data_IF_571855197854
#
_entry.id   IF_571855197854
#
_cell.length_a   1.000
_cell.length_b   1.000
_cell.length_c   1.000
_cell.angle_alpha   90.00
_cell.angle_beta   90.00
_cell.angle_gamma   90.00
#
_symmetry.space_group_name_H-M   'P 1'
#
loop_
_entity.id
_entity.type
_entity.pdbx_description
1 polymer ?
#
# COMPACT_ATOMS: atom_id res chain seq x y z
N UNK A 1 10.49 30.39 29.61
CA UNK A 1 9.47 29.98 28.83
C UNK A 1 8.57 30.31 27.96
N UNK A 2 8.71 31.24 26.63
CA UNK A 2 7.23 31.53 26.24
C UNK A 2 6.88 30.49 25.68
N UNK A 3 6.05 30.25 25.78
CA UNK A 3 4.91 29.05 25.21
C UNK A 3 4.06 30.25 24.05
N UNK A 4 4.11 30.86 23.75
CA UNK A 4 3.90 32.15 22.39
C UNK A 4 2.62 31.02 21.97
N UNK A 5 1.79 30.93 21.81
CA UNK A 5 0.36 30.28 21.27
C UNK A 5 0.36 30.95 19.46
N UNK A 6 1.37 29.87 18.87
CA UNK A 6 0.90 30.31 17.47
C UNK A 6 -0.39 30.19 17.18
N UNK A 7 -0.59 31.18 16.19
CA UNK A 7 -2.38 31.16 15.83
C UNK A 7 -2.34 30.04 15.26
N UNK A 8 -4.42 29.60 15.52
CA UNK A 8 -4.66 28.35 14.77
C UNK A 8 -4.63 28.45 13.40
N UNK A 9 -3.77 28.33 12.55
CA UNK A 9 -3.73 28.16 10.95
C UNK A 9 -4.51 27.35 10.70
N UNK A 10 -5.15 27.08 9.17
CA UNK A 10 -6.21 26.22 8.79
C UNK A 10 -4.92 24.81 8.97
N UNK A 11 -3.64 25.18 7.96
CA UNK A 11 -2.79 24.16 8.16
C UNK A 11 -2.68 23.38 9.12
N UNK A 12 -2.59 23.97 10.06
CA UNK A 12 -2.30 23.35 11.35
C UNK A 12 -3.79 22.42 12.04
N UNK A 13 -4.47 22.74 11.69
CA UNK A 13 -5.97 22.65 12.04
C UNK A 13 -6.13 21.20 11.36
N UNK A 14 -5.74 21.16 9.97
CA UNK A 14 -5.68 20.02 9.23
C UNK A 14 -4.36 18.97 9.42
N UNK A 15 -3.58 19.75 10.07
CA UNK A 15 -2.42 18.37 10.71
C UNK A 15 -2.87 17.60 11.86
N UNK A 16 -3.43 18.60 13.09
CA UNK A 16 -4.02 18.49 14.33
C UNK A 16 -5.06 17.19 13.84
N UNK A 17 -6.11 17.57 12.87
CA UNK A 17 -7.35 16.55 12.64
C UNK A 17 -6.26 15.75 12.04
N UNK A 18 -5.87 14.94 11.21
CA UNK A 18 -5.07 14.32 10.57
C UNK A 18 -4.39 13.42 11.43
N UNK A 19 -3.43 13.92 12.61
CA UNK A 19 -2.64 13.04 13.38
C UNK A 19 -3.56 12.42 14.44
N UNK A 20 -4.78 13.21 14.38
CA UNK A 20 -5.59 12.76 15.44
C UNK A 20 -6.23 10.95 15.12
N UNK A 21 -7.18 11.23 13.78
CA UNK A 21 -7.65 10.25 12.79
C UNK A 21 -6.67 8.97 12.53
N UNK A 22 -5.38 9.66 12.46
CA UNK A 22 -4.40 8.32 12.06
C UNK A 22 -3.92 8.13 13.38
N UNK A 23 -4.25 8.85 14.56
CA UNK A 23 -3.81 7.92 15.93
C UNK A 23 -4.49 7.05 16.37
N UNK A 24 -4.83 6.69 17.31
CA UNK A 24 -5.60 5.78 18.66
C UNK A 24 -6.52 5.63 17.72
N UNK A 25 -7.77 6.66 16.87
CA UNK A 25 -8.69 5.95 16.70
C UNK A 25 -9.04 5.08 15.62
N UNK A 26 -7.82 5.49 14.28
CA UNK A 26 -7.12 4.27 13.79
C UNK A 26 -6.49 2.84 14.05
N UNK A 27 -5.72 2.73 14.77
CA UNK A 27 -5.58 1.37 15.71
C UNK A 27 -6.31 0.69 16.17
N UNK A 28 -7.13 1.31 17.08
CA UNK A 28 -8.24 0.72 17.43
C UNK A 28 -9.60 0.14 16.37
N UNK A 29 -9.42 0.77 15.23
CA UNK A 29 -10.77 0.24 14.32
C UNK A 29 -9.93 -0.93 13.35
N UNK A 30 -8.93 -0.41 13.36
CA UNK A 30 -7.78 -1.60 12.09
C UNK A 30 -7.38 -2.72 12.88
N UNK A 31 -7.06 -2.47 14.21
CA UNK A 31 -6.80 -3.86 15.04
C UNK A 31 -7.86 -4.65 15.47
N UNK A 32 -8.44 -3.61 16.52
CA UNK A 32 -9.49 -4.25 17.23
C UNK A 32 -10.54 -4.70 16.04
N UNK A 33 -10.99 -4.08 15.11
CA UNK A 33 -11.67 -4.49 14.05
C UNK A 33 -11.47 -5.85 13.78
N UNK A 34 -10.49 -5.63 13.17
CA UNK A 34 -9.68 -6.81 12.28
C UNK A 34 -9.43 -8.06 13.20
N UNK A 35 -9.09 -7.71 14.42
CA UNK A 35 -9.11 -8.52 14.89
C UNK A 35 -10.56 -9.22 15.49
N UNK A 36 -11.62 -8.61 15.53
CA UNK A 36 -13.14 -8.89 15.51
C UNK A 36 -14.12 -9.91 14.42
N UNK A 37 -13.46 -9.07 13.63
CA UNK A 37 -13.47 -10.41 12.30
C UNK A 37 -12.49 -11.65 12.08
N UNK A 38 -11.32 -11.94 12.37
CA UNK A 38 -10.92 -12.88 12.44
C UNK A 38 -11.33 -13.92 13.34
N UNK A 39 -11.57 -13.05 14.36
CA UNK A 39 -12.23 -14.39 15.66
C UNK A 39 -13.55 -14.78 15.41
N UNK A 40 -14.82 -13.70 14.64
CA UNK A 40 -16.17 -13.65 14.11
C UNK A 40 -16.09 -14.76 13.44
N UNK A 41 -15.16 -14.97 12.24
CA UNK A 41 -14.97 -15.76 10.67
C UNK A 41 -14.46 -17.33 11.32
N UNK A 42 -14.08 -17.31 12.64
CA UNK A 42 -13.46 -18.49 13.12
C UNK A 42 -12.29 -19.20 12.31
N UNK A 43 -11.06 -17.54 11.89
CA UNK A 43 -10.24 -17.76 11.40
C UNK A 43 -10.07 -18.49 9.84
N UNK A 44 -10.78 -17.94 9.07
CA UNK A 44 -11.22 -18.37 7.62
C UNK A 44 -10.11 -17.71 7.02
N UNK A 45 -9.45 -16.67 7.12
CA UNK A 45 -8.38 -16.57 6.39
C UNK A 45 -6.89 -17.08 6.51
N UNK A 46 -6.85 -17.76 7.54
CA UNK A 46 -5.55 -18.76 7.65
C UNK A 46 -6.13 -20.26 7.18
N UNK A 47 -7.68 -20.43 7.56
CA UNK A 47 -7.72 -21.94 7.37
C UNK A 47 -8.19 -22.07 5.89
N UNK A 48 -8.75 -21.27 4.88
CA UNK A 48 -9.11 -21.24 3.74
C UNK A 48 -8.08 -21.08 2.25
N UNK A 49 -6.82 -20.47 3.05
CA UNK A 49 -5.62 -20.23 2.12
C UNK A 49 -5.33 -20.79 1.21
N UNK A 50 -5.01 -22.30 0.99
CA UNK A 50 -4.83 -23.10 -0.17
C UNK A 50 -6.29 -23.29 -1.07
N UNK A 51 -7.37 -22.63 -0.36
CA UNK A 51 -8.43 -22.79 -1.04
C UNK A 51 -8.57 -21.40 -2.39
N UNK A 52 -8.01 -20.39 -1.65
CA UNK A 52 -7.93 -18.86 -2.48
C UNK A 52 -7.42 -18.91 -3.73
N UNK A 53 -5.73 -19.82 -3.22
CA UNK A 53 -4.85 -20.12 -4.29
C UNK A 53 -5.80 -20.67 -5.66
N UNK A 54 -6.72 -21.67 -5.15
CA UNK A 54 -7.34 -22.52 -6.37
C UNK A 54 -8.32 -22.43 -7.04
N UNK A 55 -9.31 -20.52 -5.88
CA UNK A 55 -10.04 -20.12 -6.85
C UNK A 55 -9.20 -19.09 -7.69
N UNK A 56 -7.94 -18.23 -7.74
CA UNK A 56 -7.03 -17.65 -8.16
C UNK A 56 -6.75 -18.34 -9.65
N UNK A 57 -6.47 -19.73 -9.04
CA UNK A 57 -5.91 -20.13 -10.24
C UNK A 57 -7.00 -20.57 -11.36
N UNK A 58 -8.43 -20.04 -11.18
CA UNK A 58 -9.82 -20.14 -12.11
C UNK A 58 -10.12 -21.75 -11.77
N UNK A 59 -9.95 -22.07 -11.15
CA UNK A 59 -10.84 -23.38 -10.82
C UNK A 59 -12.67 -23.81 -10.26
N UNK A 60 -12.92 -22.33 -9.73
CA UNK A 60 -13.70 -22.10 -9.81
C UNK A 60 -14.66 -21.16 -10.42
N UNK A 61 -14.47 -20.63 -11.31
CA UNK A 61 -14.20 -19.65 -12.35
C UNK A 61 -15.57 -19.96 -13.52
N UNK A 62 -16.87 -19.41 -13.10
CA UNK A 62 -17.39 -19.56 -14.68
C UNK A 62 -17.72 -18.50 -15.48
N UNK A 63 -17.41 -18.19 -17.05
CA UNK A 63 -17.58 -17.32 -17.94
C UNK A 63 -18.82 -15.86 -17.60
N UNK A 64 -19.76 -16.91 -17.55
CA UNK A 64 -21.16 -16.45 -17.32
C UNK A 64 -21.45 -15.42 -16.02
N UNK A 65 -20.56 -15.59 -15.32
CA UNK A 65 -21.24 -14.96 -13.55
C UNK A 65 -20.81 -13.39 -13.92
N UNK A 66 -21.99 -12.89 -13.16
CA UNK A 66 -22.35 -10.95 -13.43
C UNK A 66 -20.62 -10.54 -13.02
N UNK A 67 -20.23 -9.60 -13.82
CA UNK A 67 -18.79 -8.85 -13.53
C UNK A 67 -17.95 -8.56 -14.62
N UNK A 68 -17.00 -8.03 -14.41
CA UNK A 68 -16.16 -7.41 -16.12
C UNK A 68 -15.11 -7.76 -15.70
N UNK A 69 -14.28 -8.56 -14.75
CA UNK A 69 -13.22 -8.88 -14.84
C UNK A 69 -12.95 -10.32 -13.87
N UNK A 70 -11.88 -11.22 -14.28
CA UNK A 70 -11.77 -12.51 -13.24
C UNK A 70 -10.77 -12.23 -11.99
N UNK A 71 -11.01 -13.49 -11.39
CA UNK A 71 -10.76 -13.12 -9.66
C UNK A 71 -8.74 -13.05 -9.84
N UNK A 72 -8.05 -13.05 -10.72
CA UNK A 72 -7.05 -12.83 -10.96
C UNK A 72 -6.78 -10.95 -10.77
N UNK A 73 -7.60 -11.03 -12.42
CA UNK A 73 -7.25 -9.58 -12.88
C UNK A 73 -7.93 -8.53 -11.56
N UNK A 74 -8.80 -9.15 -10.62
CA UNK A 74 -9.50 -8.08 -9.39
C UNK A 74 -8.63 -8.38 -8.49
N UNK A 75 -7.65 -9.20 -7.79
CA UNK A 75 -7.03 -9.22 -7.27
C UNK A 75 -5.54 -7.98 -7.56
N UNK A 76 -4.97 -8.31 -9.04
CA UNK A 76 -4.16 -7.63 -9.57
C UNK A 76 -4.84 -6.06 -9.14
N UNK A 77 -5.97 -5.81 -9.63
CA UNK A 77 -6.16 -4.63 -9.71
C UNK A 77 -6.32 -3.95 -8.16
N UNK A 78 -6.68 -4.77 -7.42
CA UNK A 78 -6.38 -4.25 -6.13
C UNK A 78 -5.25 -4.17 -5.62
N UNK A 79 -4.04 -4.98 -5.78
CA UNK A 79 -2.52 -4.88 -5.21
C UNK A 79 -1.97 -3.61 -6.11
N UNK A 80 -2.76 -3.29 -7.65
CA UNK A 80 -2.01 -2.13 -7.86
C UNK A 80 -2.29 -1.09 -7.23
N UNK A 81 -2.90 -0.50 -6.73
CA UNK A 81 -3.38 0.36 -5.68
C UNK A 81 -2.21 0.21 -4.78
N UNK A 82 -2.12 -0.46 -4.26
CA UNK A 82 -1.37 -1.34 -2.81
C UNK A 82 -0.16 -1.24 -2.86
N UNK A 83 0.42 -2.74 -3.91
CA UNK A 83 1.51 -2.50 -3.98
C UNK A 83 2.31 -1.74 -4.87
N UNK A 84 2.77 -1.16 -3.93
CA UNK A 84 3.54 0.51 -4.66
C UNK A 84 4.45 1.39 -3.89
N UNK A 85 4.78 2.56 -3.63
CA UNK A 85 5.70 3.60 -3.00
C UNK A 85 5.27 3.18 -1.15
N UNK A 86 4.46 2.34 -0.98
CA UNK A 86 3.91 1.95 0.08
C UNK A 86 5.04 1.30 0.94
N UNK A 87 5.03 0.24 0.01
CA UNK A 87 5.75 -1.15 0.44
C UNK A 87 7.48 -0.97 0.22
N UNK A 88 7.91 0.13 -0.45
CA UNK A 88 9.32 0.77 -1.02
C UNK A 88 9.56 2.08 0.69
N UNK A 89 9.13 2.81 -0.04
CA UNK A 89 9.47 4.31 0.88
C UNK A 89 8.80 4.28 1.69
N UNK A 90 7.43 3.67 2.00
CA UNK A 90 6.47 3.73 3.45
C UNK A 90 7.30 2.70 4.55
N UNK A 91 7.98 1.95 3.90
CA UNK A 91 8.77 0.93 5.11
C UNK A 91 9.84 1.43 5.11
N UNK A 92 10.34 2.07 4.37
CA UNK A 92 12.16 3.00 4.82
C UNK A 92 12.08 3.85 6.22
N UNK A 93 10.37 4.80 5.82
CA UNK A 93 10.14 5.88 6.97
C UNK A 93 9.55 4.62 8.12
N UNK A 94 9.15 3.50 7.76
CA UNK A 94 8.61 3.06 9.23
C UNK A 94 10.11 2.66 9.93
N UNK A 95 11.05 1.99 9.70
CA UNK A 95 11.84 1.71 10.32
C UNK A 95 12.74 3.43 10.70
N UNK A 96 12.80 4.09 9.94
CA UNK A 96 13.34 5.55 10.58
C UNK A 96 12.31 6.30 11.02
N UNK A 97 11.27 5.95 11.39
CA UNK A 97 10.23 6.82 12.50
C UNK A 97 10.33 6.24 13.45
N UNK A 98 10.18 5.00 13.51
CA UNK A 98 9.44 3.90 13.92
C UNK A 98 10.23 2.81 15.00
N UNK A 99 11.42 2.40 14.02
CA UNK A 99 12.51 1.59 14.39
C UNK A 99 12.13 0.07 13.92
N UNK A 100 13.28 -0.67 13.96
CA UNK A 100 12.89 -2.29 13.34
C UNK A 100 11.52 -2.71 13.78
N UNK A 101 11.05 -2.12 14.92
CA UNK A 101 9.89 -3.37 15.78
C UNK A 101 8.64 -2.77 14.73
N UNK A 102 8.78 -1.44 13.96
CA UNK A 102 7.99 -0.97 13.65
C UNK A 102 7.21 -1.91 12.28
N UNK A 103 8.07 -2.87 12.14
CA UNK A 103 8.13 -4.29 10.97
C UNK A 103 7.01 -5.34 11.85
N UNK A 104 7.17 -5.22 12.70
CA UNK A 104 6.33 -6.26 13.23
C UNK A 104 5.17 -5.72 13.71
N UNK A 105 4.65 -4.65 13.95
CA UNK A 105 3.57 -4.44 14.31
C UNK A 105 2.63 -3.84 12.91
N UNK A 106 3.37 -4.10 11.50
CA UNK A 106 3.30 -3.87 10.19
C UNK A 106 2.29 -5.36 9.93
N UNK A 107 3.05 -6.36 10.34
CA UNK A 107 2.81 -7.67 10.18
C UNK A 107 1.51 -7.95 11.08
N UNK A 108 1.20 -8.01 12.22
CA UNK A 108 0.06 -7.46 13.13
C UNK A 108 -1.11 -7.12 12.43
N UNK A 109 -0.61 -5.89 11.98
CA UNK A 109 -1.89 -5.27 10.90
C UNK A 109 -2.17 -6.37 10.18
N UNK A 110 -1.37 -7.03 8.99
CA UNK A 110 -2.05 -7.08 8.27
C UNK A 110 -2.68 -8.46 8.44
N UNK A 111 -2.15 -9.55 9.16
CA UNK A 111 -2.94 -10.32 9.96
C UNK A 111 -4.44 -10.29 9.76
N UNK A 112 -4.53 -9.20 10.56
CA UNK A 112 -5.91 -8.99 11.04
C UNK A 112 -6.46 -8.24 9.78
N UNK A 113 -5.58 -7.05 8.58
CA UNK A 113 -6.25 -7.29 8.13
C UNK A 113 -6.64 -8.02 6.79
N UNK A 114 -6.12 -9.23 6.97
CA UNK A 114 -6.79 -10.11 6.08
C UNK A 114 -7.87 -10.28 6.04
N UNK A 115 -8.63 -10.56 7.60
CA UNK A 115 -9.75 -10.79 7.87
C UNK A 115 -11.14 -9.49 7.47
N UNK A 116 -10.22 -8.50 7.79
CA UNK A 116 -10.98 -7.14 6.89
C UNK A 116 -11.52 -7.24 5.43
N UNK A 117 -10.41 -7.44 4.94
CA UNK A 117 -10.32 -7.19 3.46
C UNK A 117 -11.36 -8.35 3.21
N UNK A 118 -10.88 -9.67 3.79
CA UNK A 118 -12.46 -10.68 3.08
C UNK A 118 -13.63 -10.24 3.35
N UNK A 119 -14.43 -9.34 4.71
CA UNK A 119 -15.23 -8.79 4.71
C UNK A 119 -15.78 -7.91 3.87
N UNK A 120 -15.20 -7.59 3.91
CA UNK A 120 -15.24 -5.53 2.53
C UNK A 120 -15.82 -6.12 1.41
N UNK A 121 -14.37 -7.23 0.80
CA UNK A 121 -14.84 -7.61 -0.66
C UNK A 121 -15.94 -8.89 -0.57
N UNK A 122 -16.66 -9.54 0.35
CA UNK A 122 -17.86 -10.23 0.21
C UNK A 122 -18.60 -9.47 0.70
N UNK A 123 -19.05 -8.47 0.82
CA UNK A 123 -19.94 -7.35 1.04
C UNK A 123 -20.10 -6.81 -0.74
N UNK A 124 -18.98 -6.26 -0.72
CA UNK A 124 -19.09 -5.29 -1.83
C UNK A 124 -19.67 -7.13 -3.55
N UNK A 125 -19.66 -7.69 -3.29
CA UNK A 125 -20.16 -8.74 -3.79
C UNK A 125 -21.34 -9.19 -3.72
N UNK A 126 -22.00 -8.96 -2.35
CA UNK A 126 -23.22 -9.62 -2.27
C UNK A 126 -24.19 -8.28 -2.33
N UNK A 127 -23.86 -7.41 -2.30
CA UNK A 127 -24.75 -5.95 -2.36
C UNK A 127 -24.07 -4.76 -2.91
N UNK A 128 -24.11 -5.58 -4.39
CA UNK A 128 -23.67 -4.67 -6.31
C UNK A 128 -25.10 -4.11 -6.59
N UNK A 129 -24.54 -2.99 -6.31
CA UNK A 129 -25.43 -1.76 -7.14
C UNK A 129 -25.03 -2.04 -9.10
N UNK A 130 -26.10 -1.26 -9.70
CA UNK A 130 -26.02 -1.06 -11.16
C UNK A 130 -25.56 0.25 -11.54
N UNK A 131 -24.78 0.85 -12.26
CA UNK A 131 -24.59 2.06 -12.92
C UNK A 131 -25.83 1.83 -14.23
N UNK A 132 -25.75 3.52 -14.56
CA UNK A 132 -26.76 4.09 -15.48
C UNK A 132 -26.64 3.03 -16.51
N UNK A 133 -25.49 2.35 -17.11
CA UNK A 133 -25.57 0.94 -18.22
C UNK A 133 -25.99 -0.23 -18.09
N UNK A 134 -26.18 0.07 -16.62
CA UNK A 134 -27.13 -1.73 -16.14
C UNK A 134 -25.43 -2.55 -15.78
N UNK A 135 -24.13 -1.81 -16.00
CA UNK A 135 -23.15 -2.85 -15.61
C UNK A 135 -23.03 -2.98 -14.00
N UNK A 136 -22.54 -3.88 -13.72
CA UNK A 136 -22.40 -4.31 -11.59
C UNK A 136 -21.19 -3.48 -11.26
N UNK A 137 -21.43 -3.23 -10.19
CA UNK A 137 -20.59 -1.87 -9.55
C UNK A 137 -20.77 -2.14 -8.21
N UNK A 138 -19.51 -2.57 -7.32
CA UNK A 138 -19.73 -3.13 -6.22
C UNK A 138 -18.53 -1.64 -5.57
N UNK A 139 -18.82 -2.03 -4.23
CA UNK A 139 -17.65 -1.25 -3.17
C UNK A 139 -18.75 -0.44 -2.20
N UNK A 140 -17.84 -0.16 -1.12
CA UNK A 140 -18.34 0.64 0.15
C UNK A 140 -19.69 1.31 0.05
N UNK A 141 -19.97 2.53 -1.01
CA UNK A 141 -20.46 2.96 -1.78
C UNK A 141 -22.26 2.63 -1.68
N UNK A 142 -21.65 0.75 -2.19
CA UNK A 142 -23.52 0.34 -2.51
C UNK A 142 -23.88 -0.80 -1.46
N UNK A 143 -22.71 -1.39 -0.92
CA UNK A 143 -22.93 -1.84 0.54
C UNK A 143 -23.51 -1.44 1.46
N UNK A 144 -23.22 -0.01 1.86
CA UNK A 144 -23.80 0.77 2.93
C UNK A 144 -25.32 0.70 3.07
N UNK A 145 -25.43 1.11 1.19
CA UNK A 145 -27.16 1.70 0.76
C UNK A 145 -27.67 0.24 0.79
N UNK A 146 -27.32 -0.46 -0.31
CA UNK A 146 -28.11 -1.74 -0.40
C UNK A 146 -28.00 -2.85 1.01
N UNK A 147 -27.43 -2.56 1.51
CA UNK A 147 -27.54 -3.46 2.75
C UNK A 147 -27.75 -3.03 4.00
N UNK A 148 -27.47 -1.59 4.42
CA UNK A 148 -28.16 -0.96 5.44
C UNK A 148 -29.33 -0.40 4.97
N UNK A 149 -29.67 0.25 3.69
CA UNK A 149 -30.96 0.99 3.58
C UNK A 149 -30.55 2.17 3.41
N UNK A 150 -31.31 3.17 2.74
CA UNK A 150 -31.44 4.40 2.03
C UNK A 150 -31.23 5.32 3.14
N UNK A 151 -31.57 5.22 4.15
CA UNK A 151 -30.78 5.94 5.70
C UNK A 151 -29.60 6.55 5.82
N UNK A 152 -28.63 5.32 5.17
CA UNK A 152 -27.11 5.76 5.65
C UNK A 152 -27.04 6.03 4.36
N UNK A 153 -27.60 6.86 3.41
CA UNK A 153 -26.63 7.09 2.28
C UNK A 153 -25.88 8.42 2.13
N UNK A 154 -26.11 9.51 3.42
CA UNK A 154 -24.84 10.54 3.47
C UNK A 154 -23.91 9.70 3.65
N UNK A 155 -23.59 8.72 4.44
CA UNK A 155 -22.57 7.97 4.78
C UNK A 155 -21.67 7.35 3.73
N UNK A 156 -22.57 6.72 2.76
CA UNK A 156 -22.14 6.30 1.66
C UNK A 156 -21.26 7.23 0.54
N UNK A 157 -22.05 9.05 0.95
CA UNK A 157 -21.85 10.30 -0.13
C UNK A 157 -20.58 10.53 0.24
N UNK A 158 -20.38 10.37 1.75
CA UNK A 158 -19.57 10.63 2.66
C UNK A 158 -17.91 9.86 2.03
N UNK A 159 -18.36 8.76 2.27
CA UNK A 159 -17.13 7.33 1.99
C UNK A 159 -16.55 8.04 0.32
N UNK A 160 -17.22 8.44 -0.75
CA UNK A 160 -17.07 8.77 -2.08
C UNK A 160 -16.55 10.44 -2.06
N UNK A 161 -16.97 11.30 -1.36
CA UNK A 161 -16.37 12.27 -1.34
C UNK A 161 -15.19 12.40 -0.37
N UNK A 162 -14.67 11.91 0.86
CA UNK A 162 -13.66 11.67 0.85
C UNK A 162 -12.72 10.74 0.45
N UNK A 163 -12.94 9.63 -0.35
CA UNK A 163 -12.39 8.29 -1.23
C UNK A 163 -11.57 9.00 -2.30
N UNK A 164 -12.26 10.06 -2.86
CA UNK A 164 -12.00 11.24 -3.95
C UNK A 164 -10.54 11.77 -3.88
N UNK A 165 -10.49 12.61 -2.95
CA UNK A 165 -9.65 12.94 -1.89
C UNK A 165 -8.11 11.99 -1.88
N UNK A 166 -8.81 10.62 -1.08
CA UNK A 166 -7.60 9.72 -0.59
C UNK A 166 -7.15 8.93 -1.77
N UNK A 167 -7.97 9.05 -2.82
CA UNK A 167 -7.21 8.17 -3.35
C UNK A 167 -6.36 8.77 -4.61
N UNK A 168 -5.88 10.46 -4.57
CA UNK A 168 -5.17 11.15 -5.17
C UNK A 168 -3.76 10.94 -4.70
N UNK A 169 -3.01 10.12 -5.82
CA UNK A 169 -1.89 9.28 -6.20
C UNK A 169 0.01 10.36 -5.93
N UNK A 170 -0.87 11.70 -4.62
CA UNK A 170 0.17 12.65 -4.78
C UNK A 170 1.53 11.80 -4.19
N UNK A 171 1.28 10.95 -3.09
CA UNK A 171 2.81 10.23 -2.60
C UNK A 171 3.32 9.61 -3.71
N UNK A 172 2.51 9.00 -4.16
CA UNK A 172 3.41 8.20 -5.56
C UNK A 172 3.97 9.07 -6.52
N UNK A 173 3.12 9.78 -6.79
CA UNK A 173 3.85 10.99 -7.81
C UNK A 173 5.70 12.01 -7.33
N UNK A 174 5.05 12.16 -6.21
CA UNK A 174 5.97 12.95 -5.07
C UNK A 174 7.66 12.20 -5.26
N UNK A 175 7.34 10.81 -4.60
CA UNK A 175 8.28 9.81 -4.63
C UNK A 175 8.88 9.64 -5.86
N UNK A 176 8.02 8.83 -6.90
CA UNK A 176 9.12 8.92 -8.08
C UNK A 176 9.63 10.37 -9.09
N UNK A 177 9.30 10.74 -8.85
CA UNK A 177 9.48 12.78 -8.96
C UNK A 177 11.30 12.75 -8.58
N UNK A 178 10.93 12.69 -7.21
CA UNK A 178 11.92 12.33 -6.47
C UNK A 178 13.23 11.37 -6.48
N UNK A 179 12.92 10.34 -6.70
CA UNK A 179 13.96 9.67 -7.06
C UNK A 179 14.67 9.39 -8.89
N UNK A 180 13.56 10.20 -10.11
CA UNK A 180 13.68 10.39 -10.94
C UNK A 180 14.96 11.49 -11.30
N UNK A 181 14.56 12.33 -10.47
CA UNK A 181 15.05 14.14 -10.11
C UNK A 181 16.65 13.44 -9.22
N UNK A 182 16.92 12.48 -8.39
CA UNK A 182 17.86 12.54 -8.06
C UNK A 182 18.87 11.24 -9.00
N UNK A 183 18.40 10.34 -9.36
CA UNK A 183 18.82 9.38 -10.23
C UNK A 183 19.41 9.78 -11.79
N UNK A 184 18.45 10.46 -12.23
CA UNK A 184 18.58 10.95 -13.71
C UNK A 184 18.60 12.05 -13.74
N UNK A 185 17.90 12.91 -13.50
CA UNK A 185 17.58 14.57 -14.07
C UNK A 185 18.79 15.56 -13.63
N UNK A 186 19.26 14.86 -12.39
CA UNK A 186 20.51 15.75 -11.75
C UNK A 186 21.78 15.67 -12.68
N UNK A 187 22.12 14.01 -12.76
CA UNK A 187 23.13 13.67 -12.85
C UNK A 187 23.82 13.96 -14.54
N UNK A 188 22.49 14.11 -15.28
CA UNK A 188 22.38 14.46 -16.61
C UNK A 188 22.28 16.16 -17.04
N UNK A 189 22.24 16.65 -16.16
CA UNK A 189 21.90 18.18 -15.80
C UNK A 189 21.37 18.86 -16.94
N UNK A 190 19.80 17.80 -16.82
CA UNK A 190 18.68 18.13 -17.53
C UNK A 190 17.89 18.77 -17.01
N UNK A 191 17.08 20.35 -16.97
CA UNK A 191 15.95 20.76 -16.25
C UNK A 191 17.00 21.31 -14.90
N UNK A 192 18.40 21.48 -14.22
CA UNK A 192 18.90 21.57 -13.32
C UNK A 192 19.32 23.25 -13.42
N UNK A 193 18.74 23.32 -11.83
CA UNK A 193 19.26 24.95 -11.81
C UNK A 193 20.95 25.33 -11.16
N UNK A 194 21.04 26.63 -11.09
CA UNK A 194 22.33 26.98 -10.39
C UNK A 194 22.66 26.12 -8.92
N UNK A 195 21.79 25.56 -8.52
CA UNK A 195 21.88 25.30 -7.31
C UNK A 195 21.70 23.68 -7.22
N UNK A 196 22.02 22.99 -8.16
CA UNK A 196 21.78 21.70 -9.11
C UNK A 196 20.16 21.19 -8.40
N UNK A 197 19.56 22.13 -8.46
CA UNK A 197 18.19 21.45 -7.92
C UNK A 197 17.45 21.11 -8.93
N UNK A 198 16.77 20.33 -9.40
CA UNK A 198 15.80 20.05 -10.75
C UNK A 198 14.57 21.46 -10.76
N UNK A 199 14.37 22.18 -12.20
CA UNK A 199 13.40 23.25 -12.18
C UNK A 199 11.76 22.39 -12.01
N UNK A 200 10.79 23.61 -11.18
CA UNK A 200 9.72 23.32 -11.21
C UNK A 200 9.17 22.89 -12.91
N UNK A 201 9.77 23.26 -14.08
CA UNK A 201 9.64 22.88 -15.69
C UNK A 201 9.86 21.71 -15.78
N UNK A 202 11.16 20.90 -15.33
CA UNK A 202 11.54 19.95 -15.15
C UNK A 202 10.42 18.70 -14.54
N UNK A 203 10.10 18.80 -13.34
CA UNK A 203 9.15 18.12 -12.97
C UNK A 203 7.68 18.01 -13.32
N UNK A 204 7.04 19.30 -13.75
CA UNK A 204 6.16 19.68 -14.47
C UNK A 204 6.44 18.86 -15.69
N UNK A 205 7.01 18.89 -16.44
CA UNK A 205 7.21 18.24 -17.75
C UNK A 205 7.27 16.80 -17.85
N UNK A 206 7.78 15.69 -16.89
CA UNK A 206 7.92 15.17 -16.21
C UNK A 206 6.43 14.48 -15.59
N UNK A 207 5.63 15.04 -15.07
CA UNK A 207 4.77 14.69 -14.33
C UNK A 207 3.25 14.77 -15.32
N UNK A 208 3.78 15.75 -16.75
CA UNK A 208 2.59 15.54 -17.80
C UNK A 208 2.72 14.30 -18.92
N UNK A 209 4.36 13.93 -19.08
CA UNK A 209 4.63 12.35 -19.71
C UNK A 209 3.85 11.47 -18.16
N UNK A 210 3.98 10.68 -17.33
CA UNK A 210 3.24 10.52 -16.50
C UNK A 210 1.47 10.21 -16.69
N UNK A 211 1.04 11.43 -16.95
CA UNK A 211 -0.59 12.11 -16.71
C UNK A 211 -1.28 11.11 -18.56
N UNK A 212 0.09 11.49 -19.35
CA UNK A 212 -0.46 10.90 -20.15
C UNK A 212 -0.20 9.45 -20.07
N UNK A 213 0.65 8.79 -19.92
CA UNK A 213 0.99 7.66 -20.11
C UNK A 213 -0.16 7.03 -19.39
N UNK A 214 -0.45 7.17 -17.77
CA UNK A 214 -2.00 6.66 -16.92
C UNK A 214 -3.18 6.77 -17.92
N UNK A 215 -3.02 7.79 -18.46
CA UNK A 215 -4.19 8.51 -19.61
C UNK A 215 -4.63 7.13 -20.28
N UNK A 216 -3.83 6.80 -20.69
CA UNK A 216 -3.76 6.22 -22.10
C UNK A 216 -4.60 4.19 -21.48
N UNK A 217 -4.43 4.06 -20.33
CA UNK A 217 -4.53 3.11 -19.68
C UNK A 217 -5.86 3.17 -18.99
N UNK A 218 -6.08 4.23 -18.44
CA UNK A 218 -7.76 4.30 -17.84
C UNK A 218 -8.68 4.99 -18.41
N UNK A 219 -8.74 5.44 -19.89
CA UNK A 219 -9.51 5.82 -20.71
C UNK A 219 -9.84 4.17 -21.13
N UNK A 220 -9.53 2.89 -21.06
CA UNK A 220 -10.05 1.78 -21.51
C UNK A 220 -10.76 1.15 -20.44
N UNK A 221 -11.42 2.14 -18.86
CA UNK A 221 -12.08 1.19 -17.93
C UNK A 221 -11.25 0.18 -17.25
N UNK A 222 -12.27 -0.37 -16.52
CA UNK A 222 -12.06 -1.26 -15.57
C UNK A 222 -10.94 -2.63 -15.86
N UNK A 223 -11.59 -3.04 -17.21
CA UNK A 223 -11.59 -3.87 -18.26
C UNK A 223 -9.56 -4.04 -18.47
N UNK A 224 -9.58 -2.63 -18.94
CA UNK A 224 -8.32 -2.08 -19.15
C UNK A 224 -6.90 -1.89 -18.58
N UNK A 225 -7.28 -1.28 -17.24
CA UNK A 225 -7.05 -1.25 -16.20
C UNK A 225 -6.40 -2.46 -15.68
N UNK A 226 -7.90 -3.17 -15.29
CA UNK A 226 -7.37 -4.81 -15.07
C UNK A 226 -6.32 -6.06 -15.63
N UNK A 227 -5.88 -5.87 -17.10
CA UNK A 227 -5.21 -6.66 -18.20
C UNK A 227 -4.31 -6.27 -18.08
N UNK A 228 -3.41 -4.48 -17.69
CA UNK A 228 -2.42 -4.16 -17.18
C UNK A 228 -1.86 -4.77 -16.20
N UNK A 229 -2.77 -4.31 -15.18
CA UNK A 229 -2.73 -4.23 -13.74
C UNK A 229 -2.34 -6.51 -13.47
N UNK A 230 -3.05 -7.32 -14.01
CA UNK A 230 -2.27 -8.55 -13.97
C UNK A 230 -1.15 -8.99 -14.90
N UNK A 231 -0.58 -8.04 -15.80
CA UNK A 231 0.78 -8.31 -16.20
C UNK A 231 2.25 -7.77 -15.35
N UNK A 232 1.44 -6.47 -14.95
CA UNK A 232 2.22 -5.74 -14.06
C UNK A 232 3.00 -5.92 -12.93
N UNK A 233 1.53 -6.17 -12.52
CA UNK A 233 2.07 -6.65 -10.62
C UNK A 233 2.81 -7.65 -10.62
N UNK A 234 2.76 -9.40 -11.14
CA UNK A 234 3.68 -10.57 -11.36
C UNK A 234 4.89 -9.77 -11.65
N UNK A 235 5.27 -8.88 -12.80
CA UNK A 235 6.06 -8.51 -13.46
C UNK A 235 7.39 -7.85 -12.14
N UNK A 236 6.55 -6.96 -11.66
CA UNK A 236 7.09 -5.83 -10.68
C UNK A 236 7.34 -6.96 -9.55
N UNK A 237 6.70 -7.63 -8.77
CA UNK A 237 7.21 -8.30 -7.84
C UNK A 237 8.15 -9.62 -7.94
N UNK A 238 8.24 -9.87 -9.01
CA UNK A 238 8.84 -11.11 -9.08
C UNK A 238 10.81 -9.99 -9.59
N UNK A 239 10.30 -8.83 -10.39
CA UNK A 239 11.39 -8.24 -10.19
C UNK A 239 12.01 -7.21 -9.13
N UNK A 240 11.39 -7.18 -8.63
CA UNK A 240 11.91 -6.28 -7.02
C UNK A 240 12.07 -7.47 -6.31
N UNK A 241 11.61 -8.24 -6.13
CA UNK A 241 11.50 -9.97 -5.11
C UNK A 241 13.03 -10.30 -5.70
N UNK A 242 13.17 -10.76 -7.07
CA UNK A 242 14.75 -10.66 -7.33
C UNK A 242 16.17 -10.10 -6.92
N UNK A 243 15.41 -8.63 -6.83
CA UNK A 243 16.92 -8.62 -6.91
C UNK A 243 16.77 -7.62 -4.98
N UNK A 244 16.19 -8.41 -4.62
CA UNK A 244 15.88 -8.03 -2.88
C UNK A 244 16.12 -9.57 -2.57
N UNK A 245 16.24 -10.87 -3.10
CA UNK A 245 16.76 -11.95 -2.63
C UNK A 245 18.65 -12.01 -2.92
N UNK A 246 19.17 -11.41 -4.09
CA UNK A 246 20.61 -10.90 -4.25
C UNK A 246 21.04 -10.23 -3.04
N UNK A 247 20.12 -9.19 -2.61
CA UNK A 247 21.14 -8.27 -1.31
C UNK A 247 20.67 -9.19 -0.48
N UNK A 248 19.70 -9.87 0.31
CA UNK A 248 19.47 -10.85 1.30
C UNK A 248 20.63 -12.17 1.46
N UNK A 249 21.08 -12.71 0.41
CA UNK A 249 21.82 -13.53 0.21
C UNK A 249 23.89 -12.68 0.16
N UNK A 250 24.03 -11.41 -0.45
CA UNK A 250 25.11 -11.11 -0.25
C UNK A 250 24.89 -10.41 1.31
N UNK A 251 24.18 -10.44 2.05
CA UNK A 251 24.22 -10.08 3.28
C UNK A 251 23.45 -11.24 4.67
N UNK A 252 23.40 -12.25 3.97
CA UNK A 252 23.07 -14.05 4.80
C UNK A 252 22.99 -13.67 6.24
N UNK A 253 24.40 -13.81 6.47
CA UNK A 253 24.83 -13.31 7.71
C UNK A 253 24.22 -12.24 9.25
N UNK A 254 24.12 -10.88 7.79
CA UNK A 254 23.21 -10.22 9.04
C UNK A 254 21.56 -10.38 9.01
N UNK A 255 21.35 -11.25 8.11
CA UNK A 255 19.47 -11.42 8.43
C UNK A 255 18.97 -12.10 9.20
N UNK A 256 19.89 -13.05 10.14
CA UNK A 256 18.97 -13.16 11.33
C UNK A 256 19.16 -12.38 12.70
N UNK A 257 20.60 -11.53 12.62
CA UNK A 257 20.23 -10.58 13.41
C UNK A 257 19.03 -9.29 13.10
N UNK A 258 18.93 -8.71 11.90
CA UNK A 258 17.98 -7.83 11.57
C UNK A 258 16.31 -8.76 12.05
N UNK A 259 16.61 -10.12 11.78
CA UNK A 259 15.33 -10.41 12.65
C UNK A 259 15.06 -10.53 13.76
N UNK A 260 16.15 -10.88 14.38
CA UNK A 260 16.08 -10.79 15.54
C UNK A 260 15.67 -9.12 16.61
N UNK A 261 16.35 -8.08 16.38
CA UNK A 261 16.00 -6.88 15.71
C UNK A 261 14.64 -6.53 15.98
N UNK A 262 13.52 -6.83 14.67
CA UNK A 262 12.21 -6.70 14.64
C UNK A 262 11.69 -6.75 15.90
N UNK A 263 12.06 -8.02 16.50
CA UNK A 263 11.16 -8.96 17.79
C UNK A 263 11.60 -7.97 18.88
N UNK A 264 12.84 -7.70 19.15
CA UNK A 264 13.18 -7.46 20.19
C UNK A 264 12.95 -5.89 20.44
N UNK A 265 12.78 -4.91 18.98
CA UNK A 265 12.74 -3.61 19.57
C UNK A 265 10.93 -3.24 19.30
N UNK A 266 10.35 -3.95 18.87
CA UNK A 266 8.98 -4.41 19.00
C UNK A 266 8.32 -4.39 20.48
N UNK A 267 9.29 -4.78 21.55
CA UNK A 267 8.74 -4.69 22.67
C UNK A 267 9.92 -4.53 23.66
N UNK A 268 10.86 -3.35 23.24
CA UNK A 268 11.67 -3.07 24.20
C UNK A 268 11.13 -1.97 25.38
N UNK A 269 11.82 -2.09 26.48
CA UNK A 269 11.19 -1.57 27.52
C UNK A 269 11.58 0.12 27.84
N UNK A 270 12.50 0.83 26.76
CA UNK A 270 12.30 1.96 26.68
C UNK A 270 11.15 2.27 26.07
N UNK A 271 10.45 1.49 24.89
CA UNK A 271 9.36 1.85 24.45
C UNK A 271 8.27 1.53 25.32
N UNK A 272 8.19 0.75 26.54
CA UNK A 272 7.24 0.74 27.48
C UNK A 272 7.07 2.26 28.44
N UNK A 273 8.19 2.77 29.03
CA UNK A 273 8.31 3.30 29.82
C UNK A 273 7.88 5.29 29.82
N UNK A 274 8.27 5.38 28.16
CA UNK A 274 8.22 6.66 27.59
C UNK A 274 6.71 7.08 26.84
N UNK A 275 5.90 6.36 26.60
CA UNK A 275 4.99 6.71 25.71
C UNK A 275 5.32 6.18 24.10
N UNK A 276 6.66 5.81 24.40
CA UNK A 276 7.43 5.58 22.57
C UNK A 276 7.12 4.08 22.17
N UNK A 277 6.71 2.66 22.80
CA UNK A 277 5.82 1.74 22.18
C UNK A 277 4.44 2.08 21.66
N UNK A 278 3.74 3.34 21.94
CA UNK A 278 2.59 3.92 21.48
C UNK A 278 3.33 4.55 19.94
N UNK A 279 4.29 4.97 20.23
CA UNK A 279 5.23 5.24 18.57
C UNK A 279 5.17 4.37 17.94
N UNK A 280 5.58 3.63 18.73
CA UNK A 280 6.11 2.76 17.54
C UNK A 280 4.82 1.16 16.62
N UNK A 281 4.09 1.29 17.74
CA UNK A 281 2.93 0.33 17.62
C UNK A 281 2.33 1.28 16.21
N UNK A 282 2.15 2.78 16.45
CA UNK A 282 1.27 3.63 15.85
C UNK A 282 1.84 3.79 14.46
N UNK A 283 2.94 3.94 14.58
CA UNK A 283 3.91 4.20 12.94
C UNK A 283 3.85 2.72 12.39
N UNK A 284 3.80 1.31 13.15
CA UNK A 284 3.66 0.04 12.70
C UNK A 284 2.59 0.25 11.86
N UNK A 285 1.26 0.75 12.56
CA UNK A 285 0.05 -0.06 12.02
C UNK A 285 -0.36 1.26 10.62
N UNK A 286 0.15 2.45 11.10
CA UNK A 286 -0.09 3.05 10.38
C UNK A 286 0.56 3.42 8.48
N UNK A 287 1.76 2.80 8.66
CA UNK A 287 2.18 2.30 7.36
C UNK A 287 1.87 0.82 6.87
N UNK A 288 1.38 0.12 7.44
CA UNK A 288 0.97 -1.10 6.98
C UNK A 288 -0.53 -0.72 6.48
N UNK A 289 -1.41 0.60 7.07
CA UNK A 289 -2.75 0.66 6.50
C UNK A 289 -2.33 1.48 5.35
N UNK A 290 -1.29 2.57 5.52
CA UNK A 290 -0.90 3.07 4.22
C UNK A 290 -0.37 2.26 2.72
N UNK A 291 0.27 1.35 3.00
CA UNK A 291 0.53 0.28 2.57
C UNK A 291 -0.45 -0.72 1.55
N UNK A 292 -0.99 -1.35 2.52
CA UNK A 292 -1.90 -2.69 1.97
C UNK A 292 -3.79 -2.01 2.11
N UNK A 293 -3.73 -0.86 2.25
CA UNK A 293 -5.19 -0.52 2.81
C UNK A 293 -6.75 -0.89 3.57
N UNK A 294 -6.33 -2.22 3.95
CA UNK A 294 -7.04 -2.89 4.85
C UNK A 294 -7.61 -2.07 5.61
N UNK A 295 -8.88 -2.04 5.30
CA UNK A 295 -10.24 -1.12 5.76
C UNK A 295 -10.49 0.53 5.47
N UNK A 296 -9.52 0.53 4.05
CA UNK A 296 -9.75 2.00 3.73
C UNK A 296 -11.23 1.83 3.01
N UNK A 297 -11.75 0.25 2.20
CA UNK A 297 -12.35 0.24 1.28
C UNK A 297 -12.02 0.10 -0.08
N UNK A 298 -10.99 0.49 -0.45
CA UNK A 298 -10.83 1.16 -1.67
C UNK A 298 -10.56 -0.20 -2.45
N UNK A 299 -9.97 -1.67 -2.36
CA UNK A 299 -10.41 -2.91 -2.68
C UNK A 299 -11.31 -3.29 -3.01
N UNK A 300 -12.60 -2.89 -2.13
CA UNK A 300 -13.73 -3.19 -2.48
C UNK A 300 -14.68 -3.00 -4.01
N UNK A 301 -13.72 -2.05 -4.58
CA UNK A 301 -14.56 -1.10 -5.61
C UNK A 301 -13.62 -2.32 -6.85
N UNK A 302 -12.07 -2.32 -6.75
CA UNK A 302 -12.02 -3.23 -8.01
C UNK A 302 -12.19 -4.81 -7.64
N UNK A 303 -12.42 -5.26 -6.28
CA UNK A 303 -12.77 -6.66 -6.34
C UNK A 303 -14.66 -7.20 -6.58
N UNK A 304 -15.27 -5.45 -6.17
CA UNK A 304 -17.27 -5.83 -6.54
C UNK A 304 -17.29 -5.74 -8.24
N UNK A 305 -15.81 -5.45 -8.81
CA UNK A 305 -16.10 -6.20 -10.59
C UNK A 305 -15.67 -7.43 -11.09
N UNK A 306 -15.46 -8.48 -9.78
CA UNK A 306 -15.15 -9.48 -10.38
C UNK A 306 -16.06 -10.59 -10.33
N UNK A 307 -15.82 -11.42 -11.67
CA UNK A 307 -16.65 -12.27 -12.65
C UNK A 307 -17.00 -13.23 -11.01
N UNK A 308 -18.09 -13.16 -10.33
CA UNK A 308 -18.63 -13.98 -9.56
C UNK A 308 -20.09 -14.05 -9.25
N UNK A 309 -20.75 -15.12 -8.53
CA UNK A 309 -22.51 -15.12 -7.66
C UNK A 309 -21.85 -15.33 -6.53
N UNK A 310 -20.76 -15.66 -6.18
CA UNK A 310 -20.68 -16.44 -4.87
C UNK A 310 -19.96 -15.32 -4.07
N UNK A 311 -20.12 -14.89 -3.30
CA UNK A 311 -19.63 -13.36 -2.16
C UNK A 311 -18.43 -13.65 -1.74
N UNK A 312 -17.96 -15.07 -0.88
CA UNK A 312 -17.04 -15.63 -0.02
C UNK A 312 -16.14 -16.18 -1.18
N UNK A 313 -16.39 -16.36 -2.19
CA UNK A 313 -14.81 -16.45 -3.09
C UNK A 313 -14.14 -15.40 -3.28
N UNK A 314 -14.75 -13.85 -3.54
CA UNK A 314 -13.77 -12.66 -3.65
C UNK A 314 -13.45 -11.97 -2.86
N UNK A 315 -13.79 -12.82 -1.54
CA UNK A 315 -13.24 -12.25 -0.25
C UNK A 315 -12.10 -13.40 0.12
N UNK A 316 -12.32 -14.39 -0.28
CA UNK A 316 -11.30 -15.57 -0.15
C UNK A 316 -9.89 -14.92 -1.09
N UNK A 317 -10.44 -14.41 -2.05
CA UNK A 317 -9.35 -13.77 -2.93
C UNK A 317 -8.64 -12.52 -2.24
N UNK A 318 -9.57 -11.46 -1.90
CA UNK A 318 -9.03 -10.23 -1.31
C UNK A 318 -7.98 -10.32 -0.27
N UNK A 319 -8.48 -11.39 0.65
CA UNK A 319 -7.44 -11.89 1.79
C UNK A 319 -6.44 -11.69 1.45
N UNK A 320 -5.82 -12.20 0.32
CA UNK A 320 -4.36 -12.52 -0.16
C UNK A 320 -3.58 -11.57 -0.53
N UNK A 321 -4.44 -10.10 -0.59
CA UNK A 321 -3.55 -8.95 -0.29
C UNK A 321 -2.84 -8.11 0.34
N UNK A 322 -2.83 -8.39 1.70
CA UNK A 322 -2.32 -8.03 2.71
C UNK A 322 -1.03 -8.80 3.24
N UNK A 323 -1.05 -10.21 2.73
CA UNK A 323 -0.24 -11.07 2.61
C UNK A 323 0.51 -11.04 1.67
N UNK A 324 0.10 -10.44 0.50
CA UNK A 324 1.36 -10.45 -0.77
C UNK A 324 2.33 -8.97 0.26
N UNK A 325 1.52 -8.11 -0.17
CA UNK A 325 1.36 -6.54 0.24
C UNK A 325 2.44 -6.18 1.36
N UNK A 326 2.49 -6.58 2.37
CA UNK A 326 2.27 -6.52 3.86
C UNK A 326 3.44 -7.65 4.48
N UNK A 327 3.05 -8.76 4.34
CA UNK A 327 3.86 -9.95 4.66
C UNK A 327 4.62 -10.36 4.03
N UNK A 328 4.80 -10.27 2.25
CA UNK A 328 6.27 -10.65 1.33
C UNK A 328 6.91 -9.49 1.14
N UNK A 329 6.45 -8.39 0.42
CA UNK A 329 6.97 -7.33 -0.18
C UNK A 329 7.12 -6.41 1.05
N UNK A 330 6.70 -5.69 1.67
CA UNK A 330 7.21 -4.92 3.01
C UNK A 330 8.44 -5.74 3.69
N UNK A 331 8.45 -7.08 4.30
CA UNK A 331 8.76 -8.08 4.82
C UNK A 331 10.45 -8.19 4.46
N UNK A 332 10.58 -8.11 3.16
CA UNK A 332 11.52 -7.78 1.67
C UNK A 332 12.48 -6.85 2.04
N UNK A 333 11.57 -5.68 1.63
CA UNK A 333 12.27 -4.13 2.21
C UNK A 333 12.29 -4.13 3.53
N UNK A 334 12.05 -4.00 4.30
CA UNK A 334 12.31 -3.85 5.79
C UNK A 334 13.83 -4.83 5.93
N UNK A 335 13.72 -6.11 5.53
CA UNK A 335 15.19 -7.13 5.89
C UNK A 335 16.27 -6.52 5.01
N UNK A 336 15.85 -6.04 3.89
CA UNK A 336 16.77 -5.42 2.83
C UNK A 336 17.57 -4.13 3.29
N UNK A 337 16.65 -3.24 4.19
CA UNK A 337 17.41 -1.84 4.90
C UNK A 337 18.03 -2.38 5.89
N UNK A 338 17.28 -3.03 6.89
CA UNK A 338 17.75 -3.35 8.28
C UNK A 338 19.29 -4.19 7.75
N UNK A 339 19.23 -5.14 6.95
CA UNK A 339 20.81 -6.09 6.94
C UNK A 339 21.73 -5.56 6.06
N UNK A 340 21.36 -4.26 5.53
CA UNK A 340 22.44 -3.48 4.75
C UNK A 340 23.22 -2.17 5.85
N UNK A 341 22.77 -2.36 6.76
CA UNK A 341 22.83 -1.28 8.04
C UNK A 341 22.47 -0.02 7.46
N UNK A 342 21.50 0.52 6.33
CA UNK A 342 21.45 1.93 5.74
C UNK A 342 21.27 2.53 6.97
N UNK A 343 20.33 1.98 7.66
CA UNK A 343 18.96 2.85 8.29
C UNK A 343 19.59 3.65 9.44
N UNK A 344 20.94 2.97 9.76
CA UNK A 344 21.92 3.77 11.31
C UNK A 344 22.68 4.53 10.25
N UNK A 345 23.30 4.69 9.57
CA UNK A 345 24.04 5.58 8.71
C UNK A 345 23.56 6.80 8.46
N UNK A 346 21.75 6.45 7.52
CA UNK A 346 21.47 7.95 7.51
C UNK A 346 20.95 9.25 8.19
N UNK A 347 21.90 10.20 8.24
CA UNK A 347 20.80 11.53 9.93
C UNK A 347 19.37 11.59 10.06
N UNK A 348 19.20 12.38 10.49
CA UNK A 348 17.94 12.55 10.87
C UNK A 348 16.82 13.03 9.61
N UNK A 349 17.10 12.86 8.48
CA UNK A 349 15.93 13.11 7.55
C UNK A 349 16.11 12.02 6.18
N UNK A 350 16.03 10.59 6.29
CA UNK A 350 16.43 10.28 5.12
C UNK A 350 15.42 10.20 4.03
N UNK A 351 15.14 10.99 3.13
CA UNK A 351 13.88 10.36 2.20
C UNK A 351 13.61 9.38 1.92
N UNK A 352 12.04 8.86 2.12
CA UNK A 352 11.70 7.52 2.48
C UNK A 352 12.45 6.44 1.02
N UNK A 353 12.23 6.64 -0.09
CA UNK A 353 12.60 5.99 -1.69
C UNK A 353 14.30 6.08 -1.64
N UNK A 354 14.75 6.91 -1.17
CA UNK A 354 16.27 7.18 -1.38
C UNK A 354 17.06 6.23 -0.25
N UNK A 355 16.25 6.08 1.01
CA UNK A 355 17.09 5.24 2.14
C UNK A 355 16.69 3.66 1.41
N UNK A 356 15.81 3.68 0.60
CA UNK A 356 15.99 2.16 -0.19
C UNK A 356 16.85 1.79 -1.37
N UNK A 357 17.42 3.14 -1.81
CA UNK A 357 18.20 3.46 -3.27
C UNK A 357 19.40 3.26 -2.35
N UNK A 358 20.22 3.60 -1.49
CA UNK A 358 21.21 3.09 -0.30
C UNK A 358 21.24 1.50 -0.34
N UNK A 359 20.54 0.95 -0.05
CA UNK A 359 20.07 -0.20 0.74
C UNK A 359 20.49 -1.17 -0.84
N UNK A 360 20.17 -0.91 -2.16
CA UNK A 360 19.96 -1.14 -2.78
C UNK A 360 21.84 -1.25 -3.89
N UNK A 361 22.29 -0.01 -3.90
CA UNK A 361 23.60 0.82 -3.74
C UNK A 361 24.45 -0.52 -3.03
N UNK A 362 24.65 -0.47 -1.93
CA UNK A 362 25.15 -1.36 -0.80
C UNK A 362 24.97 -2.69 -1.53
N UNK A 363 24.37 -3.44 -1.67
CA UNK A 363 23.70 -4.41 -1.75
C UNK A 363 24.42 -5.34 -3.22
N UNK A 364 23.58 -4.36 -4.32
CA UNK A 364 24.23 -4.79 -5.90
C UNK A 364 24.79 -3.22 -6.29
N UNK A 365 25.67 -3.57 -6.31
CA UNK A 365 27.14 -2.05 -6.80
C UNK A 365 26.85 -2.08 -8.08
N UNK A 366 26.68 -0.67 -8.56
CA UNK A 366 26.70 -0.11 -9.83
C UNK A 366 25.17 -0.14 -10.08
N UNK A 367 24.62 -1.48 -10.60
CA UNK A 367 23.55 -1.93 -10.75
C UNK A 367 22.43 -1.76 -10.08
N UNK A 368 22.37 -1.89 -8.82
CA UNK A 368 20.97 -1.83 -7.69
C UNK A 368 20.16 -0.65 -8.15
N UNK A 369 20.87 0.51 -8.08
CA UNK A 369 20.04 2.03 -7.93
C UNK A 369 19.43 2.00 -9.37
N UNK A 370 19.84 1.65 -10.63
CA UNK A 370 18.82 1.63 -11.59
C UNK A 370 17.96 0.24 -11.56
N UNK A 371 17.98 -0.65 -11.28
CA UNK A 371 17.05 -1.82 -10.90
C UNK A 371 16.08 -1.13 -9.88
N UNK A 372 16.20 -0.24 -8.73
CA UNK A 372 15.48 -0.21 -7.99
C UNK A 372 14.66 0.88 -8.72
N UNK A 373 15.14 2.17 -9.60
CA UNK A 373 14.46 2.87 -10.04
C UNK A 373 13.27 2.78 -11.50
N UNK A 374 13.70 1.05 -11.41
CA UNK A 374 12.73 0.60 -12.53
C UNK A 374 11.58 -0.16 -12.02
N UNK A 375 12.28 -0.46 -10.65
CA UNK A 375 11.09 -0.88 -10.13
C UNK A 375 10.10 0.10 -9.61
N UNK A 376 10.54 1.22 -9.16
CA UNK A 376 9.85 2.50 -8.46
C UNK A 376 8.96 2.89 -10.15
N UNK A 377 9.37 2.93 -10.97
CA UNK A 377 8.87 3.16 -12.15
C UNK A 377 7.46 2.34 -12.27
N UNK A 378 7.55 0.90 -12.34
CA UNK A 378 6.80 0.30 -12.58
C UNK A 378 5.68 0.52 -11.14
N UNK A 379 6.31 0.39 -9.83
CA UNK A 379 5.16 0.45 -9.13
C UNK A 379 4.34 1.36 -8.72
N UNK A 380 4.96 2.69 -8.77
CA UNK A 380 4.24 4.24 -9.09
C UNK A 380 3.52 4.44 -10.03
N UNK A 381 3.65 3.56 -11.62
CA UNK A 381 2.88 3.52 -12.48
C UNK A 381 1.60 2.72 -12.29
N UNK A 382 1.84 1.80 -11.62
CA UNK A 382 1.10 0.58 -11.03
C UNK A 382 -0.27 1.23 -10.38
N UNK A 383 0.22 1.82 -8.76
CA UNK A 383 -0.51 2.90 -7.87
C UNK A 383 -1.43 3.62 -8.60
N UNK A 384 -0.66 4.47 -9.53
CA UNK A 384 -1.46 5.83 -9.96
C UNK A 384 -2.19 4.95 -10.99
N UNK A 385 -2.27 4.01 -11.78
CA UNK A 385 -3.50 3.19 -12.29
C UNK A 385 -4.77 2.39 -11.85
N UNK A 386 -4.00 2.43 -10.39
CA UNK A 386 -4.54 1.22 -9.31
C UNK A 386 -5.71 2.39 -8.55
N UNK A 387 -5.60 3.73 -7.93
CA UNK A 387 -6.26 4.48 -7.91
C UNK A 387 -7.02 5.23 -8.47
N UNK A 388 -7.35 5.26 -10.06
CA UNK A 388 -8.08 6.01 -11.07
C UNK A 388 -9.18 4.86 -11.38
#
# INVERSE_FOLDING_TARGET
MNTATEPLTFAKILKLTSDWLWGMPLLVLLIGGGLYFTIYSRFVPFLYLRHSIQILRGKFSDPNDPGEINHFQALCSALSATVGMGNIAGVAVAVTEGGPGALFWMWVCALVGMATKFFTCSLAIMYRGKDHTGQVQGGPMYFIVEGLGTKWKPLAMAFCFFGLFGCLPMFQSNQLTSIVSEMFLKPNEWFVDSDKNVTALGQGLFGVLMAICISVVILGGIKRIGKVAARLIPFMVLLYGSCALVILFTHAAQVPEAIALIFSDAFTGEAVAGGVLGAVISTGVRRAAFSNEAGMGTEAMAHGAAKTKEPIREGLVAMLGPMIDTLIVCTITGLIILSTGVWQETGNNPDGVLLTAEAFTKGIPIAGPYLLLVCVLCFSFSSMIGFS
#
